data_IF_523973314069
#
_entry.id   IF_523973314069
#
_cell.length_a   1.000
_cell.length_b   1.000
_cell.length_c   1.000
_cell.angle_alpha   90.00
_cell.angle_beta   90.00
_cell.angle_gamma   90.00
#
_symmetry.space_group_name_H-M   'P 1'
#
loop_
_entity.id
_entity.type
_entity.pdbx_description
1 polymer ?
#
# COMPACT_ATOMS: atom_id res chain seq x y z
N UNK A 1 -8.08 -6.64 10.39
CA UNK A 1 -6.40 -6.28 10.33
C UNK A 1 -6.49 -5.20 10.10
N UNK A 2 -6.75 -4.56 8.84
CA UNK A 2 -6.92 -3.45 8.31
C UNK A 2 -7.11 -1.85 8.91
N UNK A 3 -8.42 -2.18 9.77
CA UNK A 3 -8.59 -1.35 10.75
C UNK A 3 -7.68 -1.32 12.34
N UNK A 4 -6.84 -1.57 12.49
CA UNK A 4 -5.64 -2.22 13.70
C UNK A 4 -4.71 -0.91 13.14
N UNK A 5 -4.27 -0.81 11.69
CA UNK A 5 -3.28 -0.08 11.62
C UNK A 5 -4.35 1.48 11.20
N UNK A 6 -5.33 1.59 11.04
CA UNK A 6 -6.19 2.85 10.99
C UNK A 6 -6.00 3.70 12.55
N UNK A 7 -5.91 2.87 13.46
CA UNK A 7 -5.79 3.58 15.05
C UNK A 7 -5.24 3.85 15.31
N UNK A 8 -3.73 2.96 14.85
CA UNK A 8 -2.71 3.20 15.21
C UNK A 8 -1.82 4.49 14.43
N UNK A 9 -2.61 5.14 13.22
CA UNK A 9 -2.47 6.11 12.68
C UNK A 9 -3.08 7.14 13.48
N UNK A 10 -4.10 7.17 13.95
CA UNK A 10 -4.51 8.06 14.82
C UNK A 10 -3.53 8.56 15.92
N UNK A 11 -2.76 7.58 17.02
CA UNK A 11 -2.25 7.89 17.62
C UNK A 11 -0.97 8.69 17.64
N UNK A 12 -0.43 8.76 15.88
CA UNK A 12 0.53 9.57 16.00
C UNK A 12 0.13 11.20 15.42
N UNK A 13 -0.87 11.10 15.43
CA UNK A 13 -1.35 12.58 15.51
C UNK A 13 -1.05 13.46 16.29
N UNK A 14 -0.91 13.14 17.71
CA UNK A 14 -0.84 14.05 18.96
C UNK A 14 0.27 14.64 19.51
N UNK A 15 1.62 14.20 18.30
CA UNK A 15 2.75 14.88 18.56
C UNK A 15 3.96 15.47 17.67
N UNK A 16 4.44 16.56 17.63
CA UNK A 16 4.89 17.44 16.81
C UNK A 16 6.02 16.59 15.82
N UNK A 17 5.96 15.04 15.48
CA UNK A 17 6.87 14.68 15.24
C UNK A 17 7.50 15.02 14.01
N UNK A 18 9.06 14.73 13.86
CA UNK A 18 10.01 15.08 12.95
C UNK A 18 9.18 14.40 11.61
N UNK A 19 9.54 14.94 10.17
CA UNK A 19 9.27 14.46 9.02
C UNK A 19 9.68 13.37 8.61
N UNK A 20 9.08 12.46 8.62
CA UNK A 20 9.05 10.44 8.86
C UNK A 20 8.66 10.53 6.66
N UNK A 21 10.04 10.46 6.03
CA UNK A 21 10.06 10.03 4.87
C UNK A 21 10.15 8.75 4.76
N UNK A 22 8.66 7.92 4.20
CA UNK A 22 8.91 6.93 3.62
C UNK A 22 8.61 6.56 2.13
N UNK A 23 9.52 5.64 1.79
CA UNK A 23 9.75 5.81 0.24
C UNK A 23 9.64 4.71 -0.26
N UNK A 24 9.10 4.13 -1.38
CA UNK A 24 9.19 3.08 -1.79
C UNK A 24 9.86 3.22 -3.12
N UNK A 25 11.47 1.99 -3.08
CA UNK A 25 12.03 2.31 -4.37
C UNK A 25 11.71 1.40 -5.34
N UNK A 26 11.28 0.46 -5.15
CA UNK A 26 11.30 -1.16 -5.88
C UNK A 26 10.52 -2.07 -4.77
N UNK A 27 9.45 -3.47 -5.80
CA UNK A 27 9.24 -3.82 -5.42
C UNK A 27 9.11 -5.54 -6.37
N UNK A 28 9.41 -6.94 -5.61
CA UNK A 28 9.52 -7.83 -6.47
C UNK A 28 8.96 -8.77 -6.16
N UNK A 29 8.36 -10.02 -6.76
CA UNK A 29 7.55 -11.13 -6.34
C UNK A 29 7.84 -11.95 -7.41
N UNK A 30 7.84 -12.98 -6.39
CA UNK A 30 8.17 -14.40 -7.51
C UNK A 30 7.49 -15.82 -6.65
N UNK A 31 7.27 -16.53 -7.65
CA UNK A 31 5.76 -18.15 -7.21
C UNK A 31 4.83 -17.31 -6.02
N UNK A 32 4.43 -16.54 -6.62
CA UNK A 32 3.18 -16.12 -5.45
C UNK A 32 1.51 -15.84 -6.19
N UNK A 33 0.62 -16.59 -6.26
CA UNK A 33 -0.43 -16.50 -6.94
C UNK A 33 -0.31 -16.98 -8.38
N UNK A 34 -0.45 -15.39 -9.20
CA UNK A 34 -0.11 -15.82 -10.71
C UNK A 34 0.91 -15.22 -11.08
N UNK A 35 2.25 -14.94 -9.95
CA UNK A 35 3.22 -15.10 -10.52
C UNK A 35 4.32 -16.18 -10.26
N UNK A 36 4.68 -16.33 -10.99
CA UNK A 36 5.49 -17.28 -12.20
C UNK A 36 6.74 -17.18 -11.46
N UNK A 37 7.69 -16.00 -12.24
CA UNK A 37 8.75 -15.89 -12.35
C UNK A 37 9.07 -14.36 -11.36
N UNK A 38 10.05 -13.76 -10.78
CA UNK A 38 10.02 -12.65 -10.48
C UNK A 38 9.83 -11.14 -11.62
N UNK A 39 8.90 -10.85 -10.88
CA UNK A 39 8.04 -9.53 -11.28
C UNK A 39 8.47 -8.38 -10.38
N UNK A 40 9.11 -6.98 -11.46
CA UNK A 40 9.48 -5.90 -10.53
C UNK A 40 9.04 -4.93 -10.72
N UNK A 41 8.05 -4.13 -9.72
CA UNK A 41 7.40 -3.02 -9.86
C UNK A 41 8.58 -1.73 -9.51
N UNK A 42 9.35 -1.08 -10.00
CA UNK A 42 9.69 0.49 -9.96
C UNK A 42 9.50 1.60 -9.75
N UNK A 43 9.85 2.39 -8.58
CA UNK A 43 9.27 3.86 -8.65
C UNK A 43 10.69 4.54 -9.05
N UNK A 44 11.88 4.27 -9.02
CA UNK A 44 12.75 4.71 -9.73
C UNK A 44 12.81 5.54 -11.06
N UNK A 45 12.88 6.94 -11.29
CA UNK A 45 12.15 8.16 -12.16
C UNK A 45 13.60 7.94 -13.48
N UNK A 46 12.84 7.63 -14.72
CA UNK A 46 14.08 7.42 -15.87
C UNK A 46 14.72 9.20 -16.08
N UNK A 47 15.86 9.31 -15.77
CA UNK A 47 16.41 10.67 -15.73
C UNK A 47 16.73 11.42 -17.48
N UNK A 48 15.49 10.56 -18.10
CA UNK A 48 15.53 11.63 -19.37
C UNK A 48 14.24 12.27 -19.86
N UNK A 49 13.29 11.61 -18.91
CA UNK A 49 11.64 11.90 -19.32
C UNK A 49 11.61 13.36 -18.60
N UNK A 50 10.52 14.29 -19.10
CA UNK A 50 10.06 15.73 -18.65
C UNK A 50 9.15 15.64 -17.54
N UNK A 51 8.68 16.46 -17.20
CA UNK A 51 7.26 16.83 -16.09
C UNK A 51 8.64 16.59 -14.49
N UNK A 52 8.81 17.26 -14.35
CA UNK A 52 9.96 17.74 -12.84
C UNK A 52 8.37 17.81 -11.50
N UNK A 53 7.76 18.14 -11.86
CA UNK A 53 6.43 18.01 -10.80
C UNK A 53 5.64 16.05 -10.67
N UNK A 54 6.14 15.54 -11.50
CA UNK A 54 5.95 13.84 -11.49
C UNK A 54 7.04 12.65 -10.35
N UNK A 55 7.93 13.76 -10.20
CA UNK A 55 9.16 13.63 -9.24
C UNK A 55 9.77 14.16 -8.22
N UNK A 56 10.34 13.35 -7.49
CA UNK A 56 10.89 14.26 -6.48
C UNK A 56 12.56 13.82 -5.87
N UNK A 57 12.93 13.99 -5.25
CA UNK A 57 14.13 13.74 -4.47
C UNK A 57 14.33 12.84 -3.76
N UNK A 58 14.56 11.99 -3.34
CA UNK A 58 14.53 10.96 -2.21
C UNK A 58 15.22 11.66 -0.47
N UNK A 59 16.44 12.60 -1.19
CA UNK A 59 17.43 12.72 -0.02
C UNK A 59 17.87 11.98 0.89
N UNK A 60 18.53 10.80 0.33
CA UNK A 60 19.37 9.97 0.45
C UNK A 60 20.56 10.22 1.63
N UNK A 61 21.02 9.82 2.31
CA UNK A 61 22.06 10.10 3.38
C UNK A 61 23.29 9.70 2.89
N UNK A 62 24.23 10.57 2.23
CA UNK A 62 25.24 10.17 1.47
C UNK A 62 25.86 9.96 0.20
N UNK A 63 24.36 9.18 -0.45
CA UNK A 63 24.09 8.96 -1.85
C UNK A 63 23.50 9.95 -3.16
N UNK A 64 23.93 10.00 -4.31
CA UNK A 64 23.76 11.03 -5.13
C UNK A 64 22.56 9.71 -5.86
N UNK A 65 21.10 9.59 -4.93
CA UNK A 65 20.10 8.92 -5.48
C UNK A 65 19.38 8.77 -6.53
N UNK A 66 19.11 8.26 -7.82
CA UNK A 66 17.59 8.68 -8.57
C UNK A 66 16.86 9.39 -8.11
N UNK A 67 15.91 10.29 -8.65
CA UNK A 67 14.61 10.65 -8.63
C UNK A 67 13.14 9.72 -8.11
N UNK A 68 12.75 9.42 -7.37
CA UNK A 68 11.48 8.58 -7.74
C UNK A 68 10.16 8.92 -7.85
N UNK A 69 9.22 8.27 -8.58
CA UNK A 69 7.55 8.96 -9.11
C UNK A 69 7.09 8.88 -7.81
N UNK A 70 5.86 9.76 -7.63
CA UNK A 70 4.52 10.40 -7.09
C UNK A 70 3.75 9.28 -7.62
N UNK A 71 3.67 8.56 -8.81
CA UNK A 71 2.49 7.66 -9.65
C UNK A 71 2.75 6.80 -9.67
N UNK A 72 2.52 5.69 -9.88
CA UNK A 72 3.02 4.22 -10.96
C UNK A 72 1.28 3.88 -11.22
N UNK A 73 0.79 4.06 -12.36
CA UNK A 73 -0.48 3.47 -12.44
C UNK A 73 -0.33 2.38 -13.52
N UNK A 74 -1.38 1.70 -13.06
CA UNK A 74 -1.30 -0.14 -13.37
C UNK A 74 -2.36 -0.65 -14.08
N UNK A 75 -1.72 -0.84 -15.41
CA UNK A 75 -3.16 -1.30 -16.52
C UNK A 75 -3.32 -2.57 -16.56
N UNK A 76 -4.26 -3.11 -17.37
CA UNK A 76 -4.22 -4.73 -17.94
C UNK A 76 -5.83 -5.21 -17.97
N UNK A 77 -5.98 -6.54 -18.24
CA UNK A 77 -7.19 -6.99 -18.73
C UNK A 77 -7.25 -7.35 -16.97
N UNK A 78 -8.60 -7.98 -17.10
CA UNK A 78 -9.02 -8.79 -16.21
C UNK A 78 -8.26 -10.02 -15.73
N UNK A 79 -7.99 -10.46 -14.98
CA UNK A 79 -7.23 -11.82 -14.67
C UNK A 79 -5.38 -11.33 -14.88
N UNK A 80 -5.29 -10.27 -15.22
CA UNK A 80 -3.73 -10.72 -15.80
C UNK A 80 -3.16 -10.15 -14.60
N UNK A 81 -3.46 -10.15 -13.05
CA UNK A 81 -2.65 -10.06 -11.57
C UNK A 81 -2.39 -8.90 -11.20
N UNK A 82 -3.28 -7.69 -11.80
CA UNK A 82 -2.86 -6.47 -11.02
C UNK A 82 -3.89 -6.45 -9.40
N UNK A 83 -4.43 -7.56 -8.90
CA UNK A 83 -4.98 -7.22 -7.25
C UNK A 83 -3.71 -8.55 -7.11
N UNK A 84 -3.53 -9.25 -7.64
CA UNK A 84 -2.39 -10.18 -6.99
C UNK A 84 -1.31 -9.52 -6.85
N UNK A 85 -0.65 -8.49 -7.38
CA UNK A 85 0.51 -7.51 -7.53
C UNK A 85 0.11 -6.61 -6.14
N UNK A 86 -1.42 -6.20 -5.85
CA UNK A 86 -1.36 -5.59 -4.12
C UNK A 86 -1.45 -6.15 -3.35
N UNK A 87 -2.41 -7.33 -3.50
CA UNK A 87 -1.68 -8.34 -2.40
C UNK A 87 -0.27 -8.85 -1.95
N UNK A 88 0.42 -9.03 -3.19
CA UNK A 88 1.85 -9.30 -2.73
C UNK A 88 2.71 -8.14 -1.97
N UNK A 89 2.48 -6.95 -2.09
CA UNK A 89 2.67 -5.52 -1.61
C UNK A 89 2.48 -5.49 -0.29
N UNK A 90 1.35 -5.83 -0.26
CA UNK A 90 0.20 -5.90 1.29
C UNK A 90 0.89 -7.12 2.11
N UNK A 91 1.38 -7.98 1.91
CA UNK A 91 1.94 -9.39 2.60
C UNK A 91 3.10 -9.24 3.35
N UNK A 92 3.84 -8.53 3.36
CA UNK A 92 4.44 -8.12 4.89
C UNK A 92 4.39 -7.48 5.91
N UNK A 93 3.46 -5.87 4.99
CA UNK A 93 2.74 -5.43 6.46
C UNK A 93 1.47 -5.78 7.18
N UNK A 94 1.20 -7.16 6.40
CA UNK A 94 0.31 -7.79 7.49
C UNK A 94 0.96 -9.19 8.17
N UNK A 95 1.98 -9.52 8.22
CA UNK A 95 2.43 -9.98 8.36
C UNK A 95 2.61 -9.74 9.76
N UNK A 96 3.37 -8.46 9.92
CA UNK A 96 3.80 -7.28 11.33
C UNK A 96 2.94 -6.80 11.71
N UNK A 97 1.45 -7.02 11.63
CA UNK A 97 0.39 -6.73 12.11
C UNK A 97 -0.27 -8.06 13.22
N UNK A 98 0.58 -9.73 12.71
CA UNK A 98 0.23 -10.37 13.77
C UNK A 98 1.01 -10.58 14.42
N UNK A 99 0.62 -11.11 15.44
CA UNK A 99 1.18 -11.26 16.79
C UNK A 99 2.31 -12.73 16.49
N UNK A 100 3.67 -12.28 17.05
CA UNK A 100 4.57 -13.30 16.73
C UNK A 100 3.78 -14.54 17.67
N UNK A 101 4.22 -15.66 16.88
CA UNK A 101 3.05 -17.12 17.75
C UNK A 101 1.37 -17.12 17.69
N UNK A 102 1.49 -16.46 17.10
CA UNK A 102 -0.45 -16.92 16.87
C UNK A 102 -0.35 -18.07 15.33
N UNK A 103 -0.93 -18.67 16.35
CA UNK A 103 -1.39 -20.22 15.45
C UNK A 103 -1.68 -19.98 13.77
N UNK A 104 -1.43 -19.34 13.06
CA UNK A 104 -2.29 -19.51 11.86
C UNK A 104 -1.25 -19.12 10.59
N UNK A 105 -1.67 -19.62 9.27
CA UNK A 105 -1.25 -19.52 8.04
C UNK A 105 -0.73 -17.85 7.58
N UNK A 106 0.40 -18.33 6.79
CA UNK A 106 1.11 -17.11 6.21
C UNK A 106 0.08 -16.72 4.79
N UNK A 107 -0.66 -16.03 4.10
CA UNK A 107 -1.31 -16.02 3.25
C UNK A 107 0.05 -15.91 2.21
N UNK A 108 0.78 -17.02 1.75
CA UNK A 108 1.81 -16.78 0.16
C UNK A 108 1.29 -18.35 -0.58
N UNK A 109 0.29 -18.30 -1.48
CA UNK A 109 -0.54 -19.07 -2.27
C UNK A 109 1.07 -19.07 -3.01
N UNK A 110 1.60 -20.19 -3.64
CA UNK A 110 2.66 -20.57 -4.35
C UNK A 110 1.71 -20.42 -5.79
N UNK A 111 2.43 -20.08 -7.20
CA UNK A 111 2.10 -20.29 -8.19
C UNK A 111 1.74 -21.85 -8.60
N UNK A 112 -0.02 -22.11 -9.17
CA UNK A 112 -0.31 -23.53 -8.74
C UNK A 112 -0.38 -24.28 -10.37
N UNK A 113 -0.09 -23.49 -11.27
CA UNK A 113 0.19 -24.10 -12.50
C UNK A 113 1.69 -24.90 -12.63
N UNK A 114 2.87 -24.60 -11.88
CA UNK A 114 3.87 -25.31 -11.94
C UNK A 114 3.90 -26.27 -11.31
N UNK A 115 3.99 -27.43 -11.41
CA UNK A 115 4.06 -28.41 -10.63
C UNK A 115 5.26 -28.09 -9.70
N UNK A 116 6.73 -27.53 -9.91
CA UNK A 116 8.02 -28.05 -9.55
C UNK A 116 8.00 -26.89 -8.43
N UNK A 117 7.00 -25.29 -8.63
CA UNK A 117 6.84 -24.71 -7.77
C UNK A 117 5.87 -24.52 -6.30
N UNK A 118 5.36 -25.32 -6.52
CA UNK A 118 3.84 -25.60 -5.46
C UNK A 118 4.32 -26.24 -4.11
N UNK A 119 5.38 -26.56 -3.96
CA UNK A 119 6.11 -26.71 -2.62
C UNK A 119 7.02 -25.96 -2.51
N UNK A 120 7.59 -24.97 -3.43
CA UNK A 120 8.79 -23.68 -3.02
C UNK A 120 8.13 -22.62 -2.39
N UNK A 121 8.95 -21.88 -1.52
CA UNK A 121 8.34 -20.62 -0.92
C UNK A 121 8.23 -19.85 -2.42
N UNK A 122 7.23 -19.33 -1.67
CA UNK A 122 6.90 -17.75 -2.28
C UNK A 122 8.06 -16.62 -2.08
N UNK A 123 8.29 -15.80 -2.75
CA UNK A 123 9.87 -14.66 -3.16
C UNK A 123 9.06 -13.33 -2.89
N UNK A 124 9.92 -12.35 -1.82
CA UNK A 124 9.24 -11.03 -1.69
C UNK A 124 10.40 -10.23 -1.59
N UNK A 125 10.58 -9.53 -2.24
CA UNK A 125 12.09 -8.21 -2.37
C UNK A 125 11.46 -6.79 -2.27
N UNK A 126 11.20 -6.05 -0.94
CA UNK A 126 10.98 -4.70 -1.30
C UNK A 126 12.47 -3.87 -0.87
N UNK A 127 12.78 -2.93 -2.00
CA UNK A 127 13.71 -1.56 -1.79
C UNK A 127 13.25 -0.25 -0.92
N UNK A 128 13.58 -0.16 0.18
CA UNK A 128 12.75 1.32 0.34
C UNK A 128 13.99 1.88 0.77
N UNK A 129 13.50 3.25 0.99
CA UNK A 129 14.02 4.31 2.13
C UNK A 129 13.32 4.68 3.45
N UNK A 130 13.75 4.98 4.09
CA UNK A 130 13.00 5.51 5.64
C UNK A 130 13.81 6.32 6.19
N UNK A 131 13.86 7.37 6.76
CA UNK A 131 14.73 8.85 7.73
C UNK A 131 15.96 8.98 6.93
N UNK A 132 16.33 8.72 5.27
CA UNK A 132 16.91 9.36 4.60
C UNK A 132 17.53 8.05 4.71
N UNK A 133 17.79 6.76 5.02
CA UNK A 133 18.40 5.36 4.98
C UNK A 133 17.45 4.35 4.06
N UNK A 134 18.74 4.01 2.83
CA UNK A 134 17.81 2.68 2.22
C UNK A 134 18.02 1.49 3.10
N UNK A 135 17.00 0.81 2.73
CA UNK A 135 16.84 -0.60 3.21
C UNK A 135 16.63 -1.50 2.35
N UNK A 136 16.99 -2.85 2.46
CA UNK A 136 16.10 -4.40 1.49
C UNK A 136 15.89 -5.45 2.46
N UNK A 137 14.82 -5.96 1.94
CA UNK A 137 13.97 -6.51 2.98
C UNK A 137 13.70 -7.96 1.90
N UNK A 138 14.06 -8.93 1.96
CA UNK A 138 14.00 -10.03 1.14
C UNK A 138 13.15 -10.92 2.47
N UNK A 139 11.95 -11.34 2.32
CA UNK A 139 11.31 -12.64 2.37
C UNK A 139 11.07 -13.86 1.55
N UNK A 140 11.74 -14.74 1.87
CA UNK A 140 11.06 -16.29 1.60
C UNK A 140 9.89 -17.17 2.34
N UNK A 141 8.76 -17.49 1.96
CA UNK A 141 7.85 -18.23 2.80
C UNK A 141 6.85 -19.35 2.32
N UNK A 142 6.54 -20.54 3.01
CA UNK A 142 5.57 -21.01 2.29
C UNK A 142 4.01 -20.79 3.32
N UNK A 143 2.75 -20.82 3.40
CA UNK A 143 1.91 -20.91 4.01
C UNK A 143 2.04 -21.38 5.34
N UNK A 144 3.46 -21.82 5.46
CA UNK A 144 3.57 -23.01 7.19
C UNK A 144 4.53 -22.04 7.95
N UNK A 145 5.64 -21.54 7.02
CA UNK A 145 7.39 -21.32 7.41
C UNK A 145 8.07 -20.50 6.69
N UNK A 146 8.48 -19.47 7.93
CA UNK A 146 9.12 -18.07 6.78
C UNK A 146 10.80 -19.26 6.27
N UNK A 147 11.02 -19.44 5.52
CA UNK A 147 12.76 -20.02 4.56
C UNK A 147 13.88 -19.06 4.49
N UNK A 148 13.55 -17.88 4.55
CA UNK A 148 14.44 -16.66 4.07
C UNK A 148 13.73 -15.47 4.90
N UNK A 149 14.63 -14.89 5.87
CA UNK A 149 14.23 -13.52 6.25
C UNK A 149 15.51 -12.39 6.09
N UNK A 150 16.05 -11.40 5.73
CA UNK A 150 17.28 -10.48 5.56
C UNK A 150 16.76 -9.32 5.33
N UNK A 151 17.43 -8.85 6.04
CA UNK A 151 17.20 -6.94 6.27
C UNK A 151 18.77 -6.64 5.72
N UNK A 152 18.59 -5.98 4.66
CA UNK A 152 20.27 -4.99 4.43
C UNK A 152 19.66 -3.33 4.77
N UNK A 153 21.11 -2.83 5.46
CA UNK A 153 21.16 -1.14 5.13
C UNK A 153 22.23 -0.35 4.42
N UNK A 154 21.74 0.74 4.24
CA UNK A 154 22.70 1.03 2.84
C UNK A 154 23.72 2.82 3.33
N UNK A 155 24.18 2.52 4.68
CA UNK A 155 24.39 3.80 5.40
C UNK A 155 25.75 4.43 4.37
N UNK A 156 25.30 5.60 3.62
CA UNK A 156 26.24 6.30 2.67
C UNK A 156 26.20 5.51 1.37
N UNK A 157 25.29 5.03 0.99
CA UNK A 157 25.15 3.61 0.00
C UNK A 157 26.05 2.40 -0.24
N UNK A 158 26.84 2.36 0.97
CA UNK A 158 27.05 1.30 1.60
C UNK A 158 26.30 -0.17 1.96
N UNK A 159 26.42 -1.14 0.76
CA UNK A 159 25.74 -2.59 1.62
C UNK A 159 26.12 -2.77 2.87
N UNK A 160 25.45 -3.19 3.75
CA UNK A 160 25.59 -3.59 5.21
C UNK A 160 24.64 -4.89 5.53
N UNK A 161 24.90 -5.89 6.19
CA UNK A 161 23.93 -7.17 6.50
C UNK A 161 23.67 -5.96 7.89
N UNK A 162 22.34 -6.69 8.42
CA UNK A 162 21.67 -6.19 9.75
C UNK A 162 21.85 -7.45 10.43
N UNK A 163 20.97 -8.38 9.53
CA UNK A 163 20.87 -9.90 9.71
C UNK A 163 20.41 -10.76 8.49
N UNK A 164 20.63 -12.09 8.60
CA UNK A 164 20.15 -12.72 7.70
C UNK A 164 19.41 -14.66 8.83
N UNK A 165 18.13 -14.69 8.79
CA UNK A 165 17.82 -16.23 9.08
C UNK A 165 17.43 -16.69 7.29
N UNK A 166 17.96 -18.29 7.77
CA UNK A 166 17.54 -18.86 6.69
C UNK A 166 17.17 -20.28 7.17
N UNK A 167 16.35 -20.82 6.64
CA UNK A 167 16.18 -22.37 6.93
C UNK A 167 16.31 -23.34 5.93
N UNK A 168 17.17 -24.26 5.91
CA UNK A 168 17.10 -25.70 4.92
C UNK A 168 16.96 -26.66 5.78
N UNK A 169 15.93 -28.24 5.44
CA UNK A 169 15.47 -29.12 5.95
C UNK A 169 16.94 -29.70 6.73
N UNK A 170 17.98 -29.92 6.25
CA UNK A 170 19.17 -30.04 6.62
C UNK A 170 19.82 -29.44 7.61
N UNK A 171 19.48 -27.90 7.93
CA UNK A 171 20.19 -27.32 8.96
C UNK A 171 19.68 -27.12 10.09
N UNK A 172 18.14 -27.05 9.98
CA UNK A 172 16.83 -26.49 10.48
C UNK A 172 16.84 -24.93 10.59
N UNK A 173 17.20 -23.98 11.57
CA UNK A 173 17.63 -22.73 11.18
C UNK A 173 18.84 -21.90 11.53
N UNK A 174 19.49 -21.06 10.59
CA UNK A 174 20.56 -20.11 10.82
C UNK A 174 20.56 -18.90 11.02
N UNK A 175 21.27 -18.39 11.42
CA UNK A 175 21.16 -16.85 11.29
C UNK A 175 22.36 -16.57 11.16
N UNK A 176 22.70 -15.19 10.83
CA UNK A 176 23.78 -14.53 10.24
C UNK A 176 23.55 -12.81 10.73
N UNK A 177 23.88 -12.63 11.90
CA UNK A 177 23.91 -11.11 12.72
C UNK A 177 25.44 -10.40 11.89
N UNK A 178 24.70 -9.28 11.40
CA UNK A 178 26.07 -8.33 10.68
C UNK A 178 26.92 -7.53 11.87
N UNK A 179 27.93 -7.02 11.56
CA UNK A 179 28.79 -6.47 12.90
C UNK A 179 28.14 -5.29 13.18
N UNK A 180 27.68 -4.30 12.47
CA UNK A 180 26.92 -3.10 13.19
C UNK A 180 25.49 -3.33 13.60
N UNK A 181 24.71 -4.70 13.89
CA UNK A 181 23.72 -4.78 14.80
C UNK A 181 23.70 -4.48 15.83
N UNK A 182 22.85 -3.78 16.36
CA UNK A 182 22.65 -3.50 17.87
C UNK A 182 22.40 -4.53 18.76
N UNK A 183 22.76 -4.64 20.03
CA UNK A 183 22.24 -5.52 21.16
C UNK A 183 23.19 -6.79 21.57
N UNK A 184 24.20 -6.66 20.55
CA UNK A 184 25.19 -8.08 20.45
C UNK A 184 24.50 -9.38 20.88
N UNK A 185 25.66 -9.87 21.23
CA UNK A 185 25.64 -11.66 21.46
C UNK A 185 24.16 -12.51 21.79
N UNK A 186 24.14 -11.82 23.01
CA UNK A 186 23.23 -11.89 24.19
C UNK A 186 21.56 -11.58 23.49
N UNK A 187 21.76 -10.62 23.42
CA UNK A 187 20.08 -10.20 22.80
C UNK A 187 20.15 -10.75 21.34
N UNK A 188 20.56 -10.99 20.83
CA UNK A 188 20.40 -11.99 19.34
C UNK A 188 19.97 -13.03 19.45
N UNK A 189 20.74 -13.77 20.35
CA UNK A 189 20.20 -14.90 20.60
C UNK A 189 19.36 -15.12 21.44
N UNK A 190 18.58 -14.33 22.08
CA UNK A 190 17.82 -14.11 23.04
C UNK A 190 16.07 -13.63 21.73
N UNK A 191 16.06 -13.07 21.17
CA UNK A 191 15.17 -12.74 19.54
C UNK A 191 15.42 -14.36 18.99
N UNK A 192 16.64 -14.59 18.21
CA UNK A 192 16.10 -15.80 18.02
C UNK A 192 15.88 -16.85 18.39
N UNK A 193 15.94 -17.14 19.54
CA UNK A 193 15.22 -18.30 20.23
C UNK A 193 13.73 -17.85 20.44
N UNK A 194 12.92 -16.84 20.82
CA UNK A 194 11.70 -16.66 21.00
C UNK A 194 11.21 -16.23 19.32
N UNK A 195 11.65 -16.90 18.22
CA UNK A 195 11.11 -16.72 17.08
C UNK A 195 10.54 -17.72 16.33
N UNK A 196 9.03 -17.69 16.16
CA UNK A 196 8.87 -19.01 15.99
C UNK A 196 8.53 -19.22 14.43
N UNK A 197 8.80 -20.24 13.64
CA UNK A 197 8.98 -20.53 12.17
C UNK A 197 8.48 -19.95 11.35
N UNK A 198 7.13 -19.42 11.52
CA UNK A 198 5.78 -18.48 10.64
C UNK A 198 5.94 -16.99 11.17
N UNK A 199 6.51 -16.39 11.95
CA UNK A 199 6.59 -15.46 12.62
C UNK A 199 8.36 -14.61 12.31
N UNK A 200 7.90 -13.58 11.60
CA UNK A 200 9.06 -12.40 11.39
C UNK A 200 10.01 -12.44 12.45
N UNK A 201 11.41 -12.68 12.04
CA UNK A 201 12.44 -12.15 13.47
C UNK A 201 12.67 -10.44 13.77
N UNK A 202 12.17 -9.70 12.58
CA UNK A 202 12.10 -8.53 12.39
C UNK A 202 11.38 -8.41 13.81
N UNK A 203 9.91 -8.33 13.47
CA UNK A 203 8.65 -8.39 14.67
C UNK A 203 9.30 -8.60 15.99
N UNK A 204 10.01 -9.79 15.78
CA UNK A 204 10.15 -10.22 17.23
C UNK A 204 11.37 -9.59 18.24
N UNK A 205 12.19 -9.56 17.61
CA UNK A 205 13.44 -8.62 17.60
C UNK A 205 12.86 -7.37 18.18
N UNK A 206 12.07 -6.57 17.35
CA UNK A 206 11.55 -4.80 17.99
C UNK A 206 10.11 -5.48 18.84
N UNK A 207 9.61 -6.11 19.07
CA UNK A 207 8.43 -5.98 19.99
C UNK A 207 9.28 -6.59 21.71
N UNK A 208 10.85 -7.06 21.45
CA UNK A 208 11.13 -7.52 23.13
C UNK A 208 12.67 -6.89 22.99
N UNK A 209 12.69 -5.57 22.59
CA UNK A 209 14.10 -4.70 22.50
C UNK A 209 13.84 -4.12 23.78
N UNK A 210 14.92 -3.18 23.93
CA UNK A 210 14.54 -2.09 24.96
C UNK A 210 14.69 -0.64 24.70
N UNK A 211 14.13 0.21 24.90
CA UNK A 211 14.00 1.65 24.20
C UNK A 211 15.10 1.96 23.71
N UNK A 212 16.43 1.51 24.14
CA UNK A 212 17.48 1.85 23.86
C UNK A 212 18.24 1.06 22.06
N UNK A 213 17.55 0.33 21.38
CA UNK A 213 17.54 -0.52 20.65
C UNK A 213 16.62 -0.30 19.89
N UNK A 214 17.18 0.74 18.72
CA UNK A 214 16.11 1.53 17.49
C UNK A 214 16.43 1.26 16.03
N UNK A 215 17.82 0.62 15.87
CA UNK A 215 18.29 0.14 14.68
C UNK A 215 16.77 -0.20 13.38
N UNK A 216 16.38 -1.24 14.36
CA UNK A 216 15.76 -2.54 13.75
C UNK A 216 14.04 -1.80 13.86
N UNK A 217 13.94 -0.49 14.62
CA UNK A 217 12.52 -0.19 14.68
C UNK A 217 12.33 0.37 13.51
N UNK A 218 13.05 0.90 12.97
CA UNK A 218 13.12 2.46 11.65
C UNK A 218 12.81 1.79 10.37
N UNK A 219 13.07 0.26 9.99
CA UNK A 219 12.82 -0.47 9.27
C UNK A 219 11.43 -1.21 9.51
N UNK A 220 11.26 -1.55 10.52
CA UNK A 220 9.57 -2.33 11.16
C UNK A 220 8.78 -1.20 10.54
N UNK A 221 9.04 -0.10 11.28
CA UNK A 221 7.33 0.87 11.17
C UNK A 221 7.35 0.94 9.62
N UNK A 222 8.20 1.26 9.19
CA UNK A 222 8.08 1.36 7.38
C UNK A 222 7.32 0.23 7.52
N UNK A 223 7.93 -1.02 7.35
CA UNK A 223 7.29 -2.56 6.38
C UNK A 223 5.79 -2.67 7.32
N UNK A 224 5.69 -2.12 8.28
CA UNK A 224 4.39 -2.26 9.15
C UNK A 224 3.32 -1.22 8.53
N UNK A 225 3.63 0.00 8.43
CA UNK A 225 2.95 1.43 8.83
C UNK A 225 3.22 2.36 7.83
N UNK A 226 3.82 2.14 6.29
CA UNK A 226 4.32 3.00 5.63
C UNK A 226 3.25 3.06 4.77
N UNK A 227 3.11 1.79 4.08
CA UNK A 227 2.28 1.42 2.94
C UNK A 227 1.04 0.94 3.44
N UNK A 228 0.10 2.13 2.93
CA UNK A 228 -1.18 1.65 3.06
C UNK A 228 -1.51 1.35 1.76
N UNK A 229 -2.24 -0.38 2.01
CA UNK A 229 -2.99 -1.22 1.02
C UNK A 229 -4.65 -1.00 0.71
N UNK A 230 -5.14 -0.46 -0.44
CA UNK A 230 -6.40 -0.56 0.14
C UNK A 230 -7.03 -1.33 -1.42
N UNK A 231 -7.06 -3.09 -1.26
CA UNK A 231 -7.51 -4.12 -1.83
C UNK A 231 -9.13 -3.65 -2.21
N UNK A 232 -9.99 -4.45 -3.11
CA UNK A 232 -10.61 -4.69 -3.90
C UNK A 232 -11.92 -4.36 -2.61
N UNK A 233 -12.28 -4.97 -1.49
CA UNK A 233 -12.90 -4.98 -0.14
C UNK A 233 -12.54 -3.49 0.71
N UNK A 234 -11.78 -3.24 0.45
CA UNK A 234 -11.16 -2.45 1.34
C UNK A 234 -11.72 -1.20 1.47
N UNK A 235 -12.43 -0.69 0.26
CA UNK A 235 -12.92 0.87 0.25
C UNK A 235 -14.12 0.98 1.63
N UNK A 236 -14.83 0.23 1.46
CA UNK A 236 -16.08 -0.25 2.51
C UNK A 236 -15.29 -0.35 4.02
N UNK A 237 -14.53 -0.95 4.35
CA UNK A 237 -13.29 -0.66 5.50
C UNK A 237 -13.05 0.87 6.08
N UNK A 238 -12.79 1.65 4.67
CA UNK A 238 -12.09 2.74 4.87
C UNK A 238 -13.36 3.82 5.00
N UNK A 239 -14.67 3.78 4.77
CA UNK A 239 -15.56 4.06 4.43
C UNK A 239 -16.19 4.10 6.11
N UNK A 240 -16.10 2.94 6.80
CA UNK A 240 -16.42 3.46 7.96
C UNK A 240 -15.70 3.66 9.25
N UNK A 241 -13.96 3.86 8.49
CA UNK A 241 -12.93 4.74 9.37
C UNK A 241 -13.59 5.91 9.42
N UNK A 242 -13.64 6.17 8.28
CA UNK A 242 -14.02 8.08 7.87
C UNK A 242 -15.23 8.38 8.69
N UNK A 243 -16.25 7.23 8.39
CA UNK A 243 -17.40 8.22 9.52
C UNK A 243 -17.38 8.07 10.96
N UNK A 244 -16.43 7.10 11.77
CA UNK A 244 -16.09 6.82 12.83
C UNK A 244 -14.86 8.13 13.05
N UNK A 245 -14.10 8.52 12.41
CA UNK A 245 -13.83 9.83 12.33
C UNK A 245 -14.13 10.72 12.38
N UNK A 246 -14.66 10.75 11.52
CA UNK A 246 -16.37 12.41 11.97
C UNK A 246 -17.09 12.21 13.01
N UNK A 247 -17.40 11.14 13.44
CA UNK A 247 -18.22 11.07 14.34
C UNK A 247 -17.62 11.96 15.90
N UNK A 248 -16.34 11.97 15.75
CA UNK A 248 -15.34 12.39 17.68
C UNK A 248 -14.86 13.29 16.41
N UNK A 249 -14.80 14.40 15.55
CA UNK A 249 -13.90 15.48 14.99
C UNK A 249 -14.70 16.39 13.98
N UNK A 250 -15.35 18.04 14.45
CA UNK A 250 -16.07 18.71 13.42
C UNK A 250 -14.74 18.80 12.79
N UNK A 251 -13.91 19.00 13.09
CA UNK A 251 -12.86 19.54 11.42
C UNK A 251 -12.62 18.72 10.83
N UNK A 252 -12.52 17.45 11.32
CA UNK A 252 -12.46 16.35 10.31
C UNK A 252 -13.97 16.33 9.63
N UNK A 253 -14.70 15.92 10.13
CA UNK A 253 -16.61 16.20 9.36
C UNK A 253 -16.18 17.46 7.79
N UNK A 254 -15.78 18.49 8.68
CA UNK A 254 -15.73 19.46 7.63
C UNK A 254 -15.18 19.75 6.35
N UNK A 255 -13.31 18.66 6.90
CA UNK A 255 -12.47 18.64 5.55
C UNK A 255 -13.17 17.49 4.83
N UNK A 256 -14.09 17.02 5.53
CA UNK A 256 -14.35 15.46 3.99
C UNK A 256 -15.56 16.46 3.29
N UNK A 257 -16.06 17.16 3.91
CA UNK A 257 -17.35 17.73 3.43
C UNK A 257 -16.99 18.74 2.37
N UNK A 258 -15.89 19.56 2.38
CA UNK A 258 -14.87 20.14 1.62
C UNK A 258 -14.19 19.35 0.42
N UNK A 259 -14.07 18.14 0.69
CA UNK A 259 -12.92 17.02 -0.09
C UNK A 259 -14.32 16.75 -1.12
N UNK A 260 -15.53 16.81 -0.56
CA UNK A 260 -16.21 15.84 -1.79
C UNK A 260 -16.99 16.59 -2.27
N UNK A 261 -17.38 18.13 -1.85
CA UNK A 261 -17.39 19.31 -2.63
C UNK A 261 -16.75 19.70 -3.67
N UNK A 262 -15.34 19.64 -3.35
CA UNK A 262 -14.00 19.94 -4.06
C UNK A 262 -14.05 18.91 -5.15
N UNK A 263 -14.93 17.73 -5.25
CA UNK A 263 -14.97 16.44 -6.70
C UNK A 263 -16.35 16.65 -7.27
N UNK A 264 -17.40 17.61 -7.09
CA UNK A 264 -18.51 17.81 -7.48
C UNK A 264 -19.93 16.81 -6.81
N UNK A 265 -19.41 16.37 -5.81
CA UNK A 265 -20.27 16.03 -5.05
C UNK A 265 -21.41 16.91 -3.89
N UNK A 266 -22.25 17.00 -4.35
CA UNK A 266 -23.11 17.63 -3.49
C UNK A 266 -23.79 17.66 -2.47
N UNK A 267 -23.16 16.93 -1.21
CA UNK A 267 -22.90 16.91 -0.01
C UNK A 267 -22.52 18.40 0.71
N UNK A 268 -23.95 18.65 1.66
CA UNK A 268 -23.69 20.04 2.56
C UNK A 268 -23.83 19.99 3.71
N UNK A 269 -24.16 18.68 4.44
CA UNK A 269 -24.59 18.36 5.38
C UNK A 269 -23.93 16.48 5.35
N UNK A 270 -23.26 16.32 6.96
CA UNK A 270 -22.98 14.96 7.41
C UNK A 270 -23.72 14.85 8.98
N UNK A 271 -24.49 14.32 9.17
CA UNK A 271 -25.04 13.99 10.72
C UNK A 271 -24.73 12.43 10.68
N UNK A 272 -24.72 12.12 12.17
CA UNK A 272 -24.75 10.87 12.62
C UNK A 272 -25.69 10.83 13.64
N UNK A 273 -26.93 9.56 13.55
CA UNK A 273 -27.25 9.24 14.53
C UNK A 273 -27.31 7.80 15.29
N UNK A 274 -26.87 8.40 16.46
CA UNK A 274 -26.27 7.53 17.72
C UNK A 274 -27.45 6.99 18.02
N UNK A 275 -27.70 5.53 18.43
CA UNK A 275 -28.23 4.67 19.47
C UNK A 275 -28.25 4.73 20.26
N UNK A 276 -29.33 4.90 21.64
CA UNK A 276 -28.90 5.01 22.98
C UNK A 276 -28.18 3.87 23.71
N UNK A 277 -28.06 2.63 23.06
CA UNK A 277 -27.34 1.23 23.20
C UNK A 277 -25.97 1.87 23.12
N UNK A 278 -25.25 2.59 21.56
CA UNK A 278 -23.96 3.05 21.21
C UNK A 278 -23.43 3.94 22.67
N UNK A 279 -23.80 4.92 23.30
CA UNK A 279 -23.37 5.61 24.65
C UNK A 279 -23.48 4.11 25.32
N UNK A 280 -24.04 3.12 25.74
CA UNK A 280 -23.79 2.52 27.21
C UNK A 280 -22.53 1.41 26.94
N UNK A 281 -21.82 0.93 25.58
CA UNK A 281 -21.04 -0.23 25.55
C UNK A 281 -19.44 0.14 24.83
N UNK A 282 -19.53 1.54 24.64
CA UNK A 282 -17.67 2.29 24.40
C UNK A 282 -17.10 2.24 26.02
N UNK A 283 -17.19 0.87 26.41
CA UNK A 283 -16.27 0.48 27.44
C UNK A 283 -14.87 0.37 26.48
N UNK A 284 -13.26 0.83 27.53
CA UNK A 284 -12.20 0.55 27.24
C UNK A 284 -11.72 -0.93 26.60
N UNK A 285 -11.71 -0.73 25.45
CA UNK A 285 -10.62 -2.07 24.81
C UNK A 285 -11.93 -3.20 24.73
N UNK A 286 -12.59 -3.47 23.89
CA UNK A 286 -13.37 -4.58 22.85
C UNK A 286 -12.44 -4.34 21.77
N UNK A 287 -13.08 -5.72 21.36
CA UNK A 287 -12.09 -6.16 19.61
C UNK A 287 -12.21 -4.73 18.65
N UNK A 288 -11.43 -4.91 17.70
CA UNK A 288 -12.13 -3.72 16.28
C UNK A 288 -12.87 -4.35 15.87
N UNK A 289 -13.30 -5.52 15.46
CA UNK A 289 -13.86 -6.04 15.06
C UNK A 289 -15.65 -5.49 15.48
N UNK A 290 -15.54 -5.57 16.48
CA UNK A 290 -16.55 -5.32 17.28
C UNK A 290 -17.39 -4.29 17.45
N UNK A 291 -16.21 -3.31 17.41
CA UNK A 291 -16.50 -1.55 17.37
C UNK A 291 -16.90 -1.57 15.64
N UNK A 292 -16.31 -2.17 15.01
CA UNK A 292 -16.72 -1.90 13.67
C UNK A 292 -17.91 -1.80 13.43
N UNK A 293 -18.51 -3.62 13.76
CA UNK A 293 -20.12 -4.00 13.56
C UNK A 293 -21.01 -2.91 14.00
N UNK A 294 -20.17 -2.54 15.77
CA UNK A 294 -21.39 -1.31 16.46
C UNK A 294 -21.53 -0.57 15.54
N UNK A 295 -20.25 0.44 15.13
CA UNK A 295 -20.64 1.63 14.12
C UNK A 295 -21.44 1.39 12.93
N UNK A 296 -21.47 0.29 12.03
CA UNK A 296 -22.37 -0.01 11.20
C UNK A 296 -23.52 -0.21 11.83
N UNK A 297 -23.83 -1.02 12.93
CA UNK A 297 -25.26 -1.08 13.39
C UNK A 297 -26.19 -0.36 13.97
N UNK A 298 -25.19 0.75 14.21
CA UNK A 298 -25.88 1.85 15.41
C UNK A 298 -25.19 2.79 15.05
N UNK A 299 -24.54 3.35 14.63
CA UNK A 299 -24.47 5.04 14.17
C UNK A 299 -24.95 5.18 12.47
N UNK A 300 -26.44 5.41 12.00
CA UNK A 300 -26.78 5.94 10.64
C UNK A 300 -26.25 6.96 10.66
N UNK A 301 -25.48 7.27 9.43
CA UNK A 301 -24.63 8.43 8.57
C UNK A 301 -25.64 8.83 7.90
N UNK A 302 -26.71 10.13 7.64
CA UNK A 302 -27.01 11.01 7.54
C UNK A 302 -26.60 12.15 6.71
N UNK A 303 -26.36 12.24 5.31
CA UNK A 303 -26.04 13.10 4.28
C UNK A 303 -27.47 13.88 4.03
N UNK A 304 -26.83 14.79 3.68
CA UNK A 304 -27.53 15.92 3.33
C UNK A 304 -27.21 17.11 1.94
N UNK A 305 -28.06 16.85 0.98
CA UNK A 305 -28.27 17.45 -0.15
C UNK A 305 -28.84 18.61 -0.29
N UNK A 306 -27.89 19.52 -0.73
CA UNK A 306 -28.76 21.16 -0.68
C UNK A 306 -29.11 21.21 -2.41
N UNK A 307 -30.05 21.67 -2.86
CA UNK A 307 -30.78 22.11 -4.41
C UNK A 307 -31.56 23.57 -4.40
N UNK A 308 -31.49 24.03 -5.35
CA UNK A 308 -32.54 25.08 -5.24
C UNK A 308 -34.01 24.51 -4.67
N UNK A 309 -34.28 23.65 -4.67
CA UNK A 309 -35.91 23.26 -3.91
C UNK A 309 -35.76 23.25 -2.37
N UNK A 310 -34.48 22.97 -2.01
CA UNK A 310 -34.01 23.04 -0.65
C UNK A 310 -33.41 21.70 -0.18
N UNK A 311 -33.37 21.04 1.09
CA UNK A 311 -32.77 20.20 1.49
C UNK A 311 -33.22 18.85 1.82
N UNK A 312 -32.54 17.68 1.31
CA UNK A 312 -33.34 16.58 1.61
C UNK A 312 -31.83 15.51 2.07
N UNK A 313 -32.17 14.88 3.16
CA UNK A 313 -31.67 13.58 4.34
C UNK A 313 -31.17 12.21 3.48
N UNK A 314 -30.23 12.10 3.34
CA UNK A 314 -30.28 10.51 2.70
C UNK A 314 -29.42 9.43 3.99
N UNK A 315 -29.68 8.35 3.90
CA UNK A 315 -28.75 7.37 3.95
C UNK A 315 -27.46 7.08 3.81
N UNK A 316 -26.63 6.81 4.42
CA UNK A 316 -25.16 6.62 4.08
C UNK A 316 -25.45 5.12 2.36
N UNK A 317 -26.62 4.52 2.88
CA UNK A 317 -26.62 3.09 1.95
C UNK A 317 -27.43 3.55 0.79
N UNK A 318 -27.96 4.72 0.73
CA UNK A 318 -28.79 5.20 -0.19
C UNK A 318 -27.69 5.84 -1.34
N UNK A 319 -26.24 6.20 -0.63
CA UNK A 319 -25.58 7.18 -1.51
C UNK A 319 -25.20 6.44 -3.15
N UNK A 320 -24.85 7.13 -3.84
CA UNK A 320 -24.21 6.08 -5.24
C UNK A 320 -23.05 5.80 -4.57
N UNK A 321 -22.72 4.32 -5.25
CA UNK A 321 -20.94 3.44 -4.82
C UNK A 321 -20.18 4.18 -5.49
N UNK A 322 -19.98 5.56 -5.95
CA UNK A 322 -18.97 6.54 -6.27
C UNK A 322 -18.80 7.56 -5.20
N UNK A 323 -19.80 8.17 -4.25
CA UNK A 323 -19.59 8.86 -3.10
C UNK A 323 -19.22 8.17 -2.23
N UNK A 324 -19.72 6.86 -1.91
CA UNK A 324 -19.28 5.81 -1.03
C UNK A 324 -17.64 5.67 -1.27
N UNK A 325 -17.45 5.42 -2.26
CA UNK A 325 -16.20 4.85 -2.77
C UNK A 325 -15.14 6.29 -1.96
N UNK A 326 -15.34 7.09 -2.71
CA UNK A 326 -14.97 8.69 -2.05
C UNK A 326 -14.56 8.84 -0.96
N UNK A 327 -15.63 8.23 0.16
CA UNK A 327 -15.65 8.84 1.48
C UNK A 327 -14.87 7.68 2.06
N UNK A 328 -14.30 6.64 1.42
CA UNK A 328 -13.86 5.40 1.75
C UNK A 328 -12.44 6.23 1.05
N UNK A 329 -12.01 6.76 0.41
CA UNK A 329 -10.53 7.02 -0.17
C UNK A 329 -10.30 8.44 0.75
N UNK A 330 -11.25 9.14 1.30
CA UNK A 330 -10.97 10.06 1.95
C UNK A 330 -9.47 10.41 2.65
N UNK A 331 -10.02 8.76 3.84
CA UNK A 331 -8.35 9.25 4.54
C UNK A 331 -7.40 8.63 3.95
N UNK A 332 -6.80 7.84 3.18
CA UNK A 332 -6.01 7.63 2.26
C UNK A 332 -5.48 8.56 1.66
N UNK A 333 -6.42 9.42 0.84
CA UNK A 333 -6.16 10.57 0.64
C UNK A 333 -5.47 11.92 1.36
N UNK A 334 -5.95 12.29 2.81
CA UNK A 334 -5.57 12.68 3.93
C UNK A 334 -3.93 12.27 3.96
N UNK A 335 -3.40 11.32 4.25
CA UNK A 335 -2.19 10.43 4.38
C UNK A 335 -0.95 10.84 3.27
N UNK A 336 -1.84 11.03 2.25
CA UNK A 336 -0.87 11.45 0.63
C UNK A 336 -0.61 12.48 0.71
N UNK A 337 -1.56 13.81 1.94
CA UNK A 337 -1.29 14.96 1.90
C UNK A 337 -1.07 15.63 2.89
N UNK A 338 -0.54 14.76 4.16
CA UNK A 338 -0.20 15.31 5.49
C UNK A 338 0.94 15.98 5.19
N UNK A 339 0.74 17.11 6.32
CA UNK A 339 2.04 17.71 6.26
C UNK A 339 3.36 17.38 7.05
N UNK A 340 3.17 16.16 7.61
CA UNK A 340 4.36 15.64 8.94
C UNK A 340 4.55 14.32 8.80
N UNK A 341 3.95 12.96 7.78
CA UNK A 341 4.04 12.09 7.41
C UNK A 341 3.87 11.43 6.01
N UNK A 342 4.98 11.52 4.80
CA UNK A 342 4.74 10.54 3.76
C UNK A 342 4.40 9.16 3.69
N UNK A 343 3.44 8.95 2.53
CA UNK A 343 3.00 7.52 3.07
C UNK A 343 3.31 6.74 1.43
N UNK A 344 3.57 6.04 1.05
CA UNK A 344 3.12 4.56 -0.10
C UNK A 344 1.48 4.86 -0.35
N UNK A 345 0.88 4.48 -0.69
CA UNK A 345 -0.64 4.76 -0.76
C UNK A 345 -0.79 3.55 -2.27
N UNK A 346 -1.42 2.52 -1.95
CA UNK A 346 -1.64 1.47 -3.37
C UNK A 346 -3.14 1.06 -2.75
N UNK A 347 -3.60 1.39 -4.29
CA UNK A 347 -5.07 1.43 -4.48
C UNK A 347 -5.50 0.43 -5.67
N UNK A 348 -6.59 -0.56 -5.27
CA UNK A 348 -6.85 -1.72 -6.66
C UNK A 348 -8.27 -0.89 -6.90
N UNK A 349 -8.27 -0.66 -7.97
CA UNK A 349 -9.31 -0.12 -8.57
C UNK A 349 -9.66 0.98 -7.93
N UNK A 350 -9.28 1.95 -8.55
CA UNK A 350 -9.40 3.57 -8.15
C UNK A 350 -10.18 4.10 -8.68
N UNK A 351 -10.78 3.54 -9.72
CA UNK A 351 -11.91 4.30 -10.75
C UNK A 351 -12.92 3.57 -10.40
N UNK A 352 -13.03 2.57 -9.54
CA UNK A 352 -14.23 1.70 -8.81
C UNK A 352 -15.12 2.35 -8.66
N UNK A 353 -16.36 2.55 -9.49
CA UNK A 353 -17.40 3.51 -9.17
C UNK A 353 -17.37 4.89 -9.25
N UNK A 354 -16.05 5.40 -9.54
CA UNK A 354 -16.18 7.07 -9.43
C UNK A 354 -15.54 7.88 -11.28
N UNK A 355 -16.03 8.75 -11.04
CA UNK A 355 -16.02 9.41 -12.70
C UNK A 355 -14.89 9.08 -13.34
N UNK A 356 -14.04 8.80 -14.48
CA UNK A 356 -13.09 9.27 -14.69
C UNK A 356 -12.09 11.00 -14.49
N UNK A 357 -12.92 11.76 -14.77
CA UNK A 357 -12.48 13.09 -14.42
C UNK A 357 -12.25 13.51 -13.48
N UNK A 358 -12.80 12.79 -12.18
CA UNK A 358 -12.60 12.92 -10.63
C UNK A 358 -11.09 12.30 -10.53
N UNK A 359 -11.31 10.37 -10.93
CA UNK A 359 -9.47 10.03 -11.00
C UNK A 359 -8.50 10.99 -11.58
N UNK A 360 -8.64 11.72 -12.20
CA UNK A 360 -7.41 12.76 -13.19
C UNK A 360 -7.46 13.83 -12.13
N UNK A 361 -8.73 14.40 -11.47
CA UNK A 361 -8.31 15.42 -10.66
C UNK A 361 -7.75 15.15 -9.63
N UNK A 362 -8.10 14.28 -9.11
CA UNK A 362 -6.94 13.33 -7.64
C UNK A 362 -5.58 12.86 -7.74
N UNK A 363 -5.46 12.64 -9.30
CA UNK A 363 -3.87 12.31 -9.50
C UNK A 363 -3.05 13.52 -9.73
N UNK A 364 -3.92 14.61 -10.55
CA UNK A 364 -3.15 15.64 -10.86
C UNK A 364 -2.82 16.70 -9.35
N UNK A 365 -3.81 16.71 -8.63
CA UNK A 365 -3.87 17.26 -7.31
C UNK A 365 -3.15 16.50 -6.35
N UNK A 366 -2.53 15.45 -6.68
CA UNK A 366 -1.53 14.63 -5.84
C UNK A 366 0.04 15.54 -6.90
N UNK A 367 -0.06 15.04 -8.22
CA UNK A 367 1.20 15.65 -8.44
C UNK A 367 1.93 16.40 -8.57
N UNK A 368 0.71 17.77 -8.38
CA UNK A 368 1.24 19.06 -8.26
C UNK A 368 1.58 19.73 -6.62
N UNK A 369 0.86 18.96 -5.83
CA UNK A 369 1.29 18.63 -4.02
C UNK A 369 2.99 19.01 -4.01
N UNK A 370 3.69 19.58 -3.10
CA UNK A 370 4.69 19.29 -2.97
C UNK A 370 5.31 18.58 -1.50
N UNK A 371 4.98 16.99 -2.25
CA UNK A 371 4.74 15.75 -1.38
C UNK A 371 5.68 14.93 -2.12
N UNK A 372 6.51 14.18 -1.17
CA UNK A 372 6.70 12.81 -1.56
C UNK A 372 6.32 11.77 -1.07
N UNK A 373 4.99 12.00 -1.15
CA UNK A 373 4.31 10.17 -1.04
C UNK A 373 4.07 10.03 -2.12
N UNK A 374 3.48 9.16 -2.52
CA UNK A 374 3.49 7.79 -3.57
C UNK A 374 2.31 7.65 -3.60
N UNK A 375 1.36 7.78 -4.96
CA UNK A 375 -0.03 6.82 -4.78
C UNK A 375 0.57 5.76 -5.76
N UNK A 376 0.35 4.56 -5.80
CA UNK A 376 0.56 3.32 -6.98
C UNK A 376 -1.13 2.32 -6.86
N UNK A 377 -1.63 2.53 -7.98
CA UNK A 377 -3.09 2.02 -8.74
C UNK A 377 -3.17 1.37 -9.65
N UNK A 378 -3.98 0.73 -9.27
CA UNK A 378 -4.62 -0.46 -10.56
C UNK A 378 -6.07 0.29 -11.07
N UNK A 379 -6.26 0.38 -12.18
CA UNK A 379 -6.95 1.14 -13.09
C UNK A 379 -7.11 0.26 -14.54
N UNK A 380 -8.67 0.01 -15.11
CA UNK A 380 -9.33 0.25 -16.02
C UNK A 380 -9.36 1.14 -17.30
N UNK A 381 -9.52 2.60 -16.52
CA UNK A 381 -9.87 3.40 -17.32
C UNK A 381 -8.62 3.95 -18.15
N UNK A 382 -8.35 3.94 -19.44
CA UNK A 382 -7.61 4.04 -20.13
C UNK A 382 -7.50 5.88 -19.94
N UNK A 383 -8.16 6.94 -19.70
CA UNK A 383 -8.16 8.26 -20.18
C UNK A 383 -7.07 8.87 -19.01
N UNK A 384 -6.57 8.12 -18.54
CA UNK A 384 -5.84 8.37 -17.69
C UNK A 384 -3.95 8.01 -18.69
N UNK A 385 -4.32 7.12 -19.41
CA UNK A 385 -3.30 6.83 -20.25
C UNK A 385 -2.95 8.26 -21.87
N UNK A 386 -2.84 9.16 -20.31
CA UNK A 386 -2.33 10.53 -20.73
C UNK A 386 -1.00 11.03 -20.72
N UNK A 387 -0.07 11.26 -21.71
CA UNK A 387 1.21 11.47 -21.39
C UNK A 387 1.41 13.47 -21.07
N UNK A 388 0.58 14.13 -20.97
CA UNK A 388 -0.42 15.32 -20.75
C UNK A 388 0.02 15.42 -18.98
N UNK A 389 -0.41 14.33 -18.66
CA UNK A 389 -0.96 13.89 -17.00
C UNK A 389 0.39 13.24 -16.50
N UNK A 390 0.51 12.03 -17.17
CA UNK A 390 1.89 11.14 -16.73
C UNK A 390 2.86 11.03 -17.64
N UNK A 391 4.07 10.73 -16.82
CA UNK A 391 5.40 10.14 -17.50
C UNK A 391 5.43 8.89 -18.16
N UNK A 392 6.32 8.61 -19.34
CA UNK A 392 6.10 7.25 -19.57
C UNK A 392 6.33 6.12 -18.79
N UNK A 393 7.39 6.29 -17.92
CA UNK A 393 8.10 5.54 -16.54
C UNK A 393 7.01 5.26 -15.85
N UNK A 394 5.74 6.05 -15.60
CA UNK A 394 4.62 5.93 -14.97
C UNK A 394 3.70 4.95 -15.31
N UNK A 395 3.70 4.58 -16.32
CA UNK A 395 2.58 3.31 -16.86
C UNK A 395 3.25 2.23 -16.69
N UNK A 396 2.16 1.26 -16.02
CA UNK A 396 3.03 -0.03 -16.01
C UNK A 396 1.77 -1.07 -16.21
N UNK A 397 1.81 -2.12 -17.16
CA UNK A 397 1.29 -2.81 -17.73
C UNK A 397 1.18 -4.40 -17.46
N UNK A 398 0.13 -5.04 -16.90
CA UNK A 398 -0.03 -6.69 -16.48
C UNK A 398 -0.76 -7.44 -17.45
N UNK A 399 0.07 -8.25 -18.21
CA UNK A 399 -0.40 -9.63 -19.08
C UNK A 399 -0.22 -10.85 -18.33
N UNK A 400 -1.20 -11.50 -19.32
CA UNK A 400 -0.94 -13.08 -18.15
C UNK A 400 -0.26 -14.06 -19.68
N UNK A 401 0.41 -14.47 -19.65
CA UNK A 401 1.10 -15.40 -20.95
C UNK A 401 0.65 -16.35 -20.67
N UNK A 402 0.97 -17.43 -21.87
CA UNK A 402 0.40 -18.76 -22.24
C UNK A 402 0.45 -19.72 -21.34
N UNK A 403 1.63 -19.63 -19.86
CA UNK A 403 1.39 -20.37 -18.88
C UNK A 403 0.24 -19.76 -17.73
N UNK A 404 -0.24 -18.74 -18.13
CA UNK A 404 -1.18 -18.12 -16.92
C UNK A 404 -0.41 -17.71 -16.09
N UNK A 405 0.80 -17.40 -16.22
CA UNK A 405 1.61 -16.15 -16.05
C UNK A 405 1.47 -14.78 -15.57
N UNK A 406 1.41 -13.84 -14.48
CA UNK A 406 1.86 -13.05 -14.79
C UNK A 406 2.87 -12.09 -14.96
N UNK A 407 2.70 -11.35 -16.05
CA UNK A 407 4.10 -10.16 -16.55
C UNK A 407 4.41 -9.09 -16.30
N UNK A 408 4.69 -8.18 -15.71
CA UNK A 408 4.76 -6.89 -15.66
C UNK A 408 5.74 -5.99 -16.13
N UNK A 409 5.86 -4.78 -16.89
CA UNK A 409 6.77 -4.15 -17.44
C UNK A 409 5.82 -2.64 -17.61
N UNK A 410 7.10 -1.65 -17.89
CA UNK A 410 6.64 -0.44 -18.43
C UNK A 410 6.43 0.10 -19.65
N UNK A 411 5.93 0.41 -19.26
CA UNK A 411 5.80 1.73 -21.00
C UNK A 411 6.62 2.26 -21.72
N UNK A 412 7.45 2.78 -20.61
CA UNK A 412 9.06 2.94 -20.82
C UNK A 412 10.36 1.93 -21.59
N UNK A 413 9.50 0.49 -21.36
CA UNK A 413 10.72 -0.28 -21.55
C UNK A 413 10.48 -0.23 -23.37
N UNK A 414 9.17 -0.29 -23.75
CA UNK A 414 8.80 -0.34 -25.22
C UNK A 414 9.73 1.35 -25.79
N UNK A 415 9.86 1.00 -27.40
CA UNK A 415 10.24 2.33 -27.72
C UNK A 415 9.12 3.12 -28.57
N UNK A 416 9.42 4.43 -28.02
CA UNK A 416 7.81 5.24 -28.54
C UNK A 416 8.90 6.74 -27.95
N UNK A 417 8.15 7.76 -29.00
CA UNK A 417 8.30 9.28 -28.63
C UNK A 417 7.63 9.77 -26.98
N UNK A 418 8.22 11.03 -26.59
CA UNK A 418 7.37 11.65 -25.53
C UNK A 418 6.29 12.03 -25.49
N UNK A 419 5.95 12.25 -27.17
CA UNK A 419 4.65 13.24 -27.35
C UNK A 419 3.37 12.41 -27.99
N UNK A 420 3.83 10.81 -27.98
CA UNK A 420 2.97 9.74 -28.13
C UNK A 420 1.72 9.50 -27.73
N UNK A 421 0.30 9.59 -28.65
CA UNK A 421 -0.59 9.15 -27.76
C UNK A 421 -0.53 7.44 -27.20
N UNK A 422 -0.70 7.04 -25.79
CA UNK A 422 -0.29 6.05 -25.51
C UNK A 422 -1.34 5.13 -24.99
N UNK A 423 -2.61 6.02 -25.20
CA UNK A 423 -4.04 5.24 -25.21
C UNK A 423 -3.91 4.51 -26.92
N UNK A 424 -4.16 5.23 -27.63
CA UNK A 424 -4.53 4.69 -28.93
C UNK A 424 -3.71 3.64 -29.47
N UNK A 425 -1.64 3.97 -28.79
CA UNK A 425 -1.34 3.02 -29.05
C UNK A 425 -1.53 1.11 -28.35
N UNK A 426 -1.88 1.67 -27.02
CA UNK A 426 -2.45 0.65 -26.00
C UNK A 426 -3.43 -0.36 -26.97
N UNK A 427 -4.71 0.75 -27.51
CA UNK A 427 -5.91 -0.33 -28.28
C UNK A 427 -5.06 -0.58 -29.69
N UNK A 428 -3.78 -0.31 -29.99
CA UNK A 428 -3.35 -0.98 -31.23
C UNK A 428 -2.07 -2.30 -31.13
N UNK A 429 -2.73 -2.68 -29.61
CA UNK A 429 -1.83 -3.54 -29.72
C UNK A 429 0.03 -3.42 -29.37
N UNK A 430 0.69 -2.12 -29.50
CA UNK A 430 1.59 -2.27 -29.39
C UNK A 430 2.79 -2.18 -28.02
N UNK A 431 1.73 -2.06 -27.54
CA UNK A 431 2.47 -2.15 -25.70
C UNK A 431 1.84 -3.71 -24.66
N UNK A 432 1.03 -4.72 -25.69
CA UNK A 432 0.91 -5.59 -25.49
C UNK A 432 -0.69 -5.34 -23.49
N UNK A 433 -0.40 -6.39 -23.02
CA UNK A 433 -1.39 -5.98 -22.02
C UNK A 433 -3.14 -6.01 -22.25
N UNK A 434 -3.43 -5.86 -23.79
CA UNK A 434 -4.59 -6.02 -23.89
C UNK A 434 -5.33 -7.38 -24.08
N UNK A 435 -6.81 -7.42 -23.63
CA UNK A 435 -7.96 -8.72 -23.76
C UNK A 435 -7.80 -9.21 -24.81
N UNK A 436 -7.64 -10.58 -24.97
CA UNK A 436 -7.40 -11.07 -25.61
C UNK A 436 -9.29 -11.85 -26.66
N UNK A 437 -9.94 -11.20 -27.06
CA UNK A 437 -11.15 -11.75 -27.39
C UNK A 437 -11.42 -12.12 -29.04
N UNK A 438 -11.83 -13.82 -28.63
CA UNK A 438 -12.30 -14.38 -29.26
C UNK A 438 -13.56 -13.84 -30.01
N UNK A 439 -13.36 -13.46 -31.61
CA UNK A 439 -15.24 -12.93 -32.11
C UNK A 439 -15.42 -14.51 -32.51
N UNK A 440 -16.42 -15.07 -31.39
CA UNK A 440 -17.32 -16.09 -32.14
C UNK A 440 -18.86 -15.71 -33.17
#
# INVERSE_FOLDING_TARGET
MQLLSILAIFSAYKHPQLRVFCMLIEFSVSNFRSFREKQTLSMVASPRLGKKQNVFDPEVAGEDFPKLLKVAAIYGPNASGKSNLVKAINLISDLLHKKPGDSHLIPADPFRFDRELVDKPSEFEINFIHEGTRFQFILKTTAERIFEETLFFFPKGKENLLYSRKFSPETVENYTFGSLLEGGTIVHEAWRRLTPPNSLFLAQAVLNSSEDLQQLKSPYEWLKNSNMCIGQNGITTWSIASRSMMMHSPVTKSALQDFLQHLDVPITGIRFEESEKFKSEIGPASKINDYVKLVESEAKTKLTHTTALGDAEFDFTEESGGTQNLMGFWIPWLHLHAKSSEKVVVVDELDSSIHPKIVELLVENHLVADKKSQLIFTTHDTHLMNTKLLRRDQFWLTERDANGATQVFSIHDFQGRGSEDIEKRYYEGRYRGLPILSRS
#
